data_IF_710858254106
#
_entry.id   IF_710858254106
#
_cell.length_a   1.000
_cell.length_b   1.000
_cell.length_c   1.000
_cell.angle_alpha   90.00
_cell.angle_beta   90.00
_cell.angle_gamma   90.00
#
_symmetry.space_group_name_H-M   'P 1'
#
loop_
_entity.id
_entity.type
_entity.pdbx_description
1 polymer ?
#
# COMPACT_ATOMS: atom_id res chain seq x y z
N UNK A 1 5.87 -21.20 91.53
CA UNK A 1 3.97 -21.34 91.13
C UNK A 1 3.73 -20.79 90.19
N UNK A 2 2.67 -21.01 89.00
CA UNK A 2 2.46 -20.45 87.83
C UNK A 2 3.11 -19.68 86.65
N UNK A 3 2.89 -20.92 85.66
CA UNK A 3 2.12 -20.72 84.44
C UNK A 3 2.60 -20.09 83.16
N UNK A 4 3.21 -20.63 82.35
CA UNK A 4 2.53 -21.08 81.13
C UNK A 4 1.72 -19.64 80.18
N UNK A 5 2.29 -19.55 78.96
CA UNK A 5 2.40 -19.87 78.00
C UNK A 5 2.24 -18.68 76.70
N UNK A 6 2.87 -19.03 75.81
CA UNK A 6 2.60 -18.52 74.25
C UNK A 6 1.75 -17.68 73.62
N UNK A 7 1.98 -16.65 72.37
CA UNK A 7 3.16 -17.23 71.39
C UNK A 7 3.01 -15.73 70.20
N UNK A 8 3.46 -15.24 69.01
CA UNK A 8 3.53 -15.37 67.69
C UNK A 8 3.34 -14.07 67.15
N UNK A 9 3.61 -13.27 67.02
CA UNK A 9 3.78 -12.03 66.57
C UNK A 9 2.97 -12.31 65.29
N UNK A 10 2.16 -11.64 64.46
CA UNK A 10 1.59 -11.42 63.32
C UNK A 10 1.26 -10.16 62.70
N UNK A 11 2.34 -10.07 61.84
CA UNK A 11 2.90 -8.82 60.86
C UNK A 11 2.05 -8.92 59.60
N UNK A 12 0.60 -8.57 59.88
CA UNK A 12 -0.16 -8.10 58.33
C UNK A 12 0.77 -7.34 57.39
N UNK A 13 1.60 -8.16 56.33
CA UNK A 13 2.35 -7.75 54.96
C UNK A 13 0.72 -7.39 54.17
N UNK A 14 0.78 -6.25 53.93
CA UNK A 14 0.10 -5.68 52.72
C UNK A 14 0.91 -5.55 51.54
N UNK A 15 0.62 -7.16 50.31
CA UNK A 15 1.02 -6.26 49.29
C UNK A 15 0.10 -5.74 48.40
N UNK A 16 -0.03 -4.49 47.52
CA UNK A 16 -0.67 -3.90 47.30
C UNK A 16 -0.36 -4.92 45.96
N UNK A 17 -1.28 -5.33 45.01
CA UNK A 17 -1.03 -5.53 43.51
C UNK A 17 -0.83 -4.53 42.64
N UNK A 18 0.07 -4.21 41.95
CA UNK A 18 0.20 -3.84 40.42
C UNK A 18 -0.77 -4.40 39.45
N UNK A 19 -1.66 -3.73 39.06
CA UNK A 19 -2.16 -3.98 37.83
C UNK A 19 -1.31 -3.06 36.84
N UNK A 20 -0.85 -4.22 36.34
CA UNK A 20 0.01 -3.49 34.81
C UNK A 20 -1.49 -3.68 33.62
N UNK A 21 -1.54 -2.35 33.21
CA UNK A 21 -2.19 -2.35 32.29
C UNK A 21 -1.22 -2.33 31.04
N UNK A 22 -1.69 -3.15 30.50
CA UNK A 22 -0.77 -3.42 28.44
C UNK A 22 -1.94 -2.26 27.94
N UNK A 23 -1.08 -0.77 27.74
CA UNK A 23 -1.05 -0.23 26.97
C UNK A 23 -0.96 -0.78 25.32
N UNK A 24 -2.42 -1.59 24.48
CA UNK A 24 -2.25 -1.37 22.90
C UNK A 24 -1.24 -0.47 22.44
N UNK A 25 -0.47 -0.34 21.95
CA UNK A 25 0.29 0.46 20.88
C UNK A 25 -0.25 0.37 19.99
N UNK A 26 -0.44 1.48 19.12
CA UNK A 26 -1.63 1.78 17.67
C UNK A 26 -0.60 1.04 17.00
N UNK A 27 -0.53 -0.13 16.15
CA UNK A 27 -0.21 -0.57 14.95
C UNK A 27 0.15 0.35 13.68
N UNK A 28 0.81 1.08 14.11
CA UNK A 28 1.35 1.76 12.23
C UNK A 28 0.87 1.30 11.05
N UNK A 29 -0.18 1.35 10.95
CA UNK A 29 -0.87 0.54 9.29
C UNK A 29 0.80 1.25 8.81
N UNK A 30 1.59 0.09 8.40
CA UNK A 30 2.57 0.68 7.05
C UNK A 30 1.80 1.27 5.79
N UNK A 31 2.12 2.05 5.07
CA UNK A 31 1.46 2.81 3.99
C UNK A 31 1.80 1.37 2.92
N UNK A 32 0.80 1.08 2.23
CA UNK A 32 0.47 0.30 1.24
C UNK A 32 2.30 0.35 -0.04
N UNK A 33 2.94 -0.54 0.04
CA UNK A 33 3.75 -1.25 -0.91
C UNK A 33 3.31 -1.53 -2.17
N UNK A 34 3.39 -0.79 -3.49
CA UNK A 34 3.44 -1.08 -4.66
C UNK A 34 4.54 -0.89 -5.68
N UNK A 35 4.36 -2.01 -6.57
CA UNK A 35 5.13 -2.61 -7.39
C UNK A 35 4.85 -2.78 -8.99
N UNK A 36 5.54 -2.39 -10.00
CA UNK A 36 5.03 -2.35 -11.49
C UNK A 36 4.92 -3.95 -12.16
N UNK A 37 4.19 -3.68 -12.96
CA UNK A 37 4.54 -4.81 -13.90
C UNK A 37 5.90 -4.82 -15.12
N UNK A 38 6.48 -5.40 -15.13
CA UNK A 38 7.70 -5.39 -15.84
C UNK A 38 7.65 -5.61 -17.52
N UNK A 39 6.45 -6.62 -17.53
CA UNK A 39 6.58 -7.39 -19.14
C UNK A 39 5.76 -7.03 -19.72
N UNK A 40 5.61 -7.13 -21.19
CA UNK A 40 4.76 -7.02 -21.84
C UNK A 40 3.62 -8.09 -21.85
N UNK A 41 3.99 -9.48 -21.47
CA UNK A 41 2.61 -10.28 -21.15
C UNK A 41 2.73 -10.92 -19.76
N UNK A 42 2.35 -11.02 -18.97
CA UNK A 42 2.73 -11.10 -17.84
C UNK A 42 1.47 -12.17 -17.00
N UNK A 43 1.96 -13.25 -16.72
CA UNK A 43 0.69 -14.42 -16.09
C UNK A 43 0.56 -14.04 -14.64
N UNK A 44 -0.46 -13.85 -14.32
CA UNK A 44 -0.78 -14.29 -12.63
C UNK A 44 -1.80 -14.96 -12.58
N UNK A 45 -1.74 -15.53 -11.35
CA UNK A 45 -1.86 -16.95 -10.85
C UNK A 45 -3.51 -17.06 -9.90
N UNK A 46 -3.74 -18.22 -9.62
CA UNK A 46 -4.96 -17.95 -8.28
C UNK A 46 -3.94 -18.42 -6.92
N UNK A 47 -3.00 -19.10 -7.00
CA UNK A 47 -2.18 -19.41 -6.36
C UNK A 47 -0.67 -19.19 -6.34
N UNK A 48 0.11 -19.36 -5.39
CA UNK A 48 1.53 -19.04 -5.04
C UNK A 48 2.47 -20.40 -5.35
N UNK A 49 2.33 -20.31 -6.83
CA UNK A 49 3.02 -21.75 -8.03
C UNK A 49 2.90 -21.53 -9.07
N UNK A 50 3.72 -22.31 -9.78
CA UNK A 50 3.58 -22.88 -10.60
C UNK A 50 2.48 -23.69 -11.51
N UNK A 51 1.64 -24.68 -10.52
CA UNK A 51 0.69 -25.29 -10.75
C UNK A 51 -0.33 -24.99 -10.72
N UNK A 52 -0.77 -23.82 -9.78
CA UNK A 52 -2.20 -22.79 -9.77
C UNK A 52 -2.16 -22.35 -11.74
N UNK A 53 -3.45 -22.51 -11.62
CA UNK A 53 -4.33 -22.05 -12.70
C UNK A 53 -4.01 -20.31 -13.18
N UNK A 54 -4.23 -20.06 -14.35
CA UNK A 54 -3.63 -18.72 -14.72
C UNK A 54 -4.79 -17.92 -14.67
N UNK A 55 -5.10 -16.79 -13.73
CA UNK A 55 -6.31 -16.23 -13.47
C UNK A 55 -6.74 -15.05 -14.76
N UNK A 56 -5.41 -14.40 -14.27
CA UNK A 56 -5.17 -13.33 -15.87
C UNK A 56 -4.04 -13.41 -16.25
N UNK A 57 -4.12 -12.25 -17.48
CA UNK A 57 -2.77 -12.18 -18.51
C UNK A 57 -2.82 -10.45 -18.58
N UNK A 58 -2.20 -10.15 -17.59
CA UNK A 58 -1.84 -8.62 -18.11
C UNK A 58 -0.60 -8.42 -19.52
N UNK A 59 -1.50 -7.28 -20.28
CA UNK A 59 -0.67 -6.83 -21.02
C UNK A 59 -0.28 -5.13 -21.16
N UNK A 60 0.09 -5.38 -19.57
CA UNK A 60 0.44 -3.68 -19.64
C UNK A 60 1.33 -3.30 -18.99
N UNK A 61 2.93 -3.45 -19.43
CA UNK A 61 3.69 -3.04 -18.58
C UNK A 61 3.86 -1.65 -17.89
N UNK A 62 4.19 -1.61 -16.65
CA UNK A 62 4.28 -0.50 -16.01
C UNK A 62 3.21 -0.44 -14.67
N UNK A 63 1.85 -1.07 -15.32
CA UNK A 63 0.50 -1.20 -14.61
C UNK A 63 1.11 -1.46 -12.98
N UNK A 64 0.74 -0.47 -12.06
CA UNK A 64 0.64 -0.79 -10.61
C UNK A 64 0.69 -1.78 -9.81
N UNK A 65 0.43 -2.25 -8.98
CA UNK A 65 -0.03 -3.47 -8.32
C UNK A 65 0.14 -3.20 -7.27
N UNK A 66 -0.96 -3.40 -6.31
CA UNK A 66 -0.76 -3.44 -4.64
C UNK A 66 -0.14 -4.57 -4.38
N UNK A 67 0.98 -3.79 -3.36
CA UNK A 67 1.55 -5.87 -2.78
C UNK A 67 0.58 -6.18 -1.48
N UNK A 68 -0.54 -7.49 -1.27
CA UNK A 68 -1.08 -7.91 -0.03
C UNK A 68 -0.23 -8.70 0.66
N UNK A 69 0.72 -9.62 -0.01
CA UNK A 69 1.53 -10.39 0.43
C UNK A 69 2.70 -11.00 -0.05
N UNK A 70 3.08 -12.18 0.45
CA UNK A 70 4.45 -12.85 -0.44
C UNK A 70 4.34 -14.43 0.37
N UNK A 71 4.96 -15.38 -0.61
CA UNK A 71 4.85 -16.41 -0.11
C UNK A 71 6.15 -17.25 -0.95
N UNK A 72 7.31 -17.17 -0.52
CA UNK A 72 8.50 -17.95 -1.22
C UNK A 72 8.87 -16.68 -2.16
N UNK A 73 9.02 -16.87 -4.05
CA UNK A 73 9.32 -15.77 -5.18
C UNK A 73 7.91 -15.42 -5.35
N UNK A 74 6.75 -15.88 -4.94
CA UNK A 74 5.50 -15.53 -5.58
C UNK A 74 4.78 -13.92 -4.43
N UNK A 75 4.31 -12.97 -4.65
CA UNK A 75 4.05 -11.68 -4.83
C UNK A 75 2.40 -11.90 -4.97
N UNK A 76 1.87 -11.55 -3.74
CA UNK A 76 -0.15 -11.67 -3.97
C UNK A 76 -0.25 -9.75 -4.06
N UNK A 77 -1.06 -9.64 -5.22
CA UNK A 77 -1.48 -8.51 -5.61
C UNK A 77 -2.79 -8.24 -5.79
N UNK A 78 -2.87 -7.36 -5.94
CA UNK A 78 -3.91 -6.14 -6.43
C UNK A 78 -3.95 -5.72 -7.14
N UNK A 79 -5.16 -5.57 -8.43
CA UNK A 79 -4.49 -4.32 -9.30
C UNK A 79 -5.65 -3.12 -9.19
N UNK A 80 -5.59 -2.32 -10.14
CA UNK A 80 -6.64 -1.49 -10.03
C UNK A 80 -8.31 -1.59 -10.19
N UNK A 81 -8.45 -2.86 -10.77
CA UNK A 81 -9.82 -3.22 -10.69
C UNK A 81 -10.17 -3.85 -9.93
N UNK A 82 -9.38 -3.78 -8.66
CA UNK A 82 -9.70 -5.15 -7.80
C UNK A 82 -9.63 -6.50 -7.56
N UNK A 83 -9.07 -6.62 -8.87
CA UNK A 83 -8.53 -8.76 -9.25
C UNK A 83 -7.19 -8.68 -8.19
N UNK A 84 -7.14 -9.92 -7.59
CA UNK A 84 -6.19 -10.04 -6.25
C UNK A 84 -5.78 -11.62 -7.25
N UNK A 85 -4.26 -11.82 -7.26
CA UNK A 85 -3.45 -12.53 -7.64
C UNK A 85 -2.39 -12.99 -7.37
N UNK A 86 -1.28 -14.11 -7.89
CA UNK A 86 -0.33 -14.16 -7.39
C UNK A 86 0.40 -14.48 -8.84
N UNK A 87 1.99 -13.15 -8.49
CA UNK A 87 2.75 -13.23 -9.55
C UNK A 87 4.29 -13.25 -8.99
N UNK A 88 4.70 -14.03 -10.10
CA UNK A 88 6.30 -14.68 -9.47
C UNK A 88 6.91 -13.16 -9.81
N UNK A 89 8.41 -13.32 -8.81
CA UNK A 89 8.69 -11.50 -8.43
C UNK A 89 9.23 -10.81 -9.53
N UNK A 90 9.81 -12.00 -10.83
CA UNK A 90 10.45 -11.55 -11.65
C UNK A 90 9.40 -10.87 -12.73
N UNK A 91 8.47 -10.73 -12.75
CA UNK A 91 7.19 -10.40 -13.54
C UNK A 91 7.07 -8.88 -13.05
N UNK A 92 7.78 -7.99 -11.67
CA UNK A 92 7.52 -7.20 -10.99
C UNK A 92 8.82 -6.28 -10.91
N UNK A 93 8.64 -4.97 -10.59
CA UNK A 93 9.67 -4.09 -10.19
C UNK A 93 9.43 -2.87 -9.30
N UNK A 94 10.35 -2.17 -8.67
CA UNK A 94 10.50 -1.40 -7.53
C UNK A 94 9.54 0.31 -8.51
N UNK A 95 9.84 -0.08 -10.00
CA UNK A 95 9.52 1.38 -10.32
C UNK A 95 7.99 2.43 -10.05
N UNK A 96 8.33 3.12 -9.61
CA UNK A 96 7.03 3.86 -8.89
C UNK A 96 6.07 4.23 -9.66
N UNK A 97 4.85 3.85 -10.51
CA UNK A 97 3.72 4.42 -11.30
C UNK A 97 2.71 4.32 -10.53
N UNK A 98 2.00 4.71 -11.33
CA UNK A 98 0.57 5.18 -11.50
C UNK A 98 -0.65 5.12 -12.39
N UNK A 99 -1.45 4.83 -12.15
CA UNK A 99 -2.39 4.34 -12.80
C UNK A 99 -3.99 5.37 -12.97
N UNK A 100 -4.43 5.67 -13.85
CA UNK A 100 -5.22 6.87 -14.23
C UNK A 100 -6.39 6.27 -14.10
N UNK A 101 -7.65 5.94 -12.93
CA UNK A 101 -8.89 6.24 -12.65
C UNK A 101 -9.75 6.85 -13.53
N UNK A 102 -9.31 8.12 -13.17
CA UNK A 102 -9.67 9.52 -14.02
C UNK A 102 -11.36 9.68 -12.78
N UNK A 103 -11.39 9.34 -11.55
CA UNK A 103 -12.01 9.84 -10.83
C UNK A 103 -13.32 10.13 -10.99
N UNK A 104 -14.18 11.52 -10.45
CA UNK A 104 -15.53 11.81 -11.09
C UNK A 104 -15.68 11.97 -12.73
N UNK A 105 -14.40 12.55 -13.09
CA UNK A 105 -14.55 12.76 -14.36
C UNK A 105 -13.97 12.08 -15.86
N UNK A 106 -13.74 11.14 -15.28
CA UNK A 106 -13.17 10.22 -16.17
C UNK A 106 -11.52 10.10 -16.65
N UNK A 107 -11.36 11.44 -16.34
CA UNK A 107 -10.31 11.66 -16.90
C UNK A 107 -9.49 12.16 -15.50
N UNK A 108 -7.77 12.41 -15.47
CA UNK A 108 -6.91 12.77 -14.69
C UNK A 108 -6.62 14.55 -15.96
N UNK A 109 -6.68 15.49 -14.83
CA UNK A 109 -6.18 16.48 -15.38
C UNK A 109 -4.94 17.12 -14.80
N UNK A 110 -3.98 17.38 -15.62
CA UNK A 110 -2.50 17.25 -15.40
C UNK A 110 -1.93 18.98 -15.36
N UNK A 111 -1.63 19.34 -14.04
CA UNK A 111 -1.64 20.80 -13.86
C UNK A 111 -0.33 21.35 -14.17
N UNK A 112 0.30 22.56 -14.30
CA UNK A 112 1.73 23.17 -13.79
C UNK A 112 2.11 22.97 -12.31
N UNK A 113 0.82 23.60 -11.57
CA UNK A 113 1.43 23.16 -10.57
C UNK A 113 0.32 22.29 -9.34
N UNK A 114 0.75 21.80 -8.23
CA UNK A 114 0.06 21.40 -7.49
C UNK A 114 -1.13 22.37 -6.46
N UNK A 115 -2.20 22.62 -7.86
CA UNK A 115 -2.80 23.68 -7.08
C UNK A 115 -4.32 23.66 -7.79
N UNK A 116 -5.57 23.53 -7.45
CA UNK A 116 -6.63 23.44 -7.84
C UNK A 116 -6.94 24.01 -9.49
N UNK A 117 -6.30 25.18 -9.10
CA UNK A 117 -6.73 26.39 -10.33
C UNK A 117 -5.21 26.59 -10.90
N UNK A 118 -4.32 25.78 -10.79
CA UNK A 118 -3.09 25.89 -11.39
C UNK A 118 -3.54 24.95 -13.21
N UNK A 119 -2.90 26.43 -13.79
CA UNK A 119 -2.93 25.85 -15.54
C UNK A 119 -2.70 24.74 -15.44
N UNK A 120 -3.72 24.06 -16.78
CA UNK A 120 -3.99 22.71 -17.25
C UNK A 120 -2.82 22.65 -18.47
N UNK A 121 -2.23 21.31 -18.59
CA UNK A 121 -1.42 21.09 -19.31
C UNK A 121 -1.85 20.03 -20.38
N UNK A 122 -2.10 19.15 -19.70
CA UNK A 122 -3.21 17.78 -20.50
C UNK A 122 -4.07 17.12 -19.84
N UNK A 123 -5.16 16.49 -20.41
CA UNK A 123 -5.95 15.47 -19.79
C UNK A 123 -5.59 14.03 -19.99
N UNK A 124 -5.38 13.03 -19.31
CA UNK A 124 -4.94 11.93 -19.18
C UNK A 124 -6.48 11.22 -19.07
N UNK A 125 -6.58 10.56 -19.95
CA UNK A 125 -7.86 9.34 -20.22
C UNK A 125 -7.36 8.11 -19.11
N UNK A 126 -8.90 7.29 -18.63
CA UNK A 126 -8.48 6.69 -17.76
C UNK A 126 -7.17 5.35 -18.64
N UNK A 127 -7.16 4.76 -17.54
CA UNK A 127 -6.18 3.48 -17.70
C UNK A 127 -4.95 4.06 -18.75
N UNK A 128 -4.55 4.94 -18.98
CA UNK A 128 -2.98 5.91 -18.61
C UNK A 128 -2.56 5.19 -17.71
N UNK A 129 -1.23 4.88 -17.62
CA UNK A 129 -0.01 4.49 -16.65
C UNK A 129 0.66 5.56 -17.00
N UNK A 130 1.15 6.20 -15.71
CA UNK A 130 2.25 7.18 -15.97
C UNK A 130 3.61 7.09 -14.92
N UNK A 131 4.67 7.70 -15.26
CA UNK A 131 5.26 7.49 -13.94
C UNK A 131 5.15 8.40 -12.79
N UNK A 132 5.75 7.92 -11.60
CA UNK A 132 5.58 9.09 -10.18
C UNK A 132 6.61 9.62 -9.86
N UNK A 133 6.74 11.03 -10.20
CA UNK A 133 8.51 11.54 -9.78
C UNK A 133 8.71 12.26 -8.56
N UNK A 134 7.25 12.39 -8.06
CA UNK A 134 7.23 13.19 -6.72
C UNK A 134 5.53 13.19 -5.91
N UNK A 135 5.61 13.64 -5.01
CA UNK A 135 4.48 14.06 -3.82
C UNK A 135 4.49 15.12 -3.39
N UNK A 136 3.49 15.57 -3.50
CA UNK A 136 2.93 16.66 -2.51
C UNK A 136 1.65 17.40 -1.84
N UNK A 137 1.53 16.76 -0.69
CA UNK A 137 -0.09 16.63 0.04
C UNK A 137 -0.87 16.09 -1.03
N UNK A 138 -1.56 16.32 -1.45
CA UNK A 138 -2.78 15.20 -2.09
C UNK A 138 -2.19 15.76 -4.00
N UNK A 139 -1.00 16.11 -4.50
CA UNK A 139 -0.45 16.56 -5.45
C UNK A 139 0.54 15.21 -5.89
N UNK A 140 0.57 14.34 -7.64
CA UNK A 140 1.28 13.84 -7.64
C UNK A 140 1.96 14.28 -8.67
N UNK A 141 3.00 15.00 -9.09
CA UNK A 141 4.21 14.62 -9.87
C UNK A 141 3.99 13.54 -11.16
N UNK A 142 3.10 13.62 -12.41
CA UNK A 142 3.92 12.30 -12.56
C UNK A 142 4.34 12.62 -14.27
N UNK A 143 4.72 11.94 -15.03
CA UNK A 143 4.98 11.91 -16.26
C UNK A 143 4.60 10.72 -17.53
N UNK A 144 3.61 11.13 -18.27
CA UNK A 144 2.99 10.45 -19.60
C UNK A 144 2.79 10.83 -21.07
N UNK A 145 3.72 10.08 -21.64
CA UNK A 145 4.51 10.69 -23.27
C UNK A 145 4.63 11.67 -23.54
N UNK A 146 5.56 12.18 -22.36
CA UNK A 146 6.50 13.64 -22.72
C UNK A 146 5.61 14.52 -22.02
N UNK A 147 4.54 14.29 -21.28
CA UNK A 147 3.59 15.59 -20.87
C UNK A 147 3.97 15.11 -19.23
N UNK A 148 4.34 16.08 -18.81
CA UNK A 148 4.50 16.38 -17.04
C UNK A 148 4.06 17.71 -16.53
N UNK A 149 3.56 16.97 -15.28
CA UNK A 149 3.03 18.13 -14.29
C UNK A 149 2.29 17.30 -12.79
N UNK A 150 1.47 18.21 -12.91
CA UNK A 150 0.74 17.31 -10.82
C UNK A 150 -0.89 16.93 -10.98
N UNK A 151 -0.77 15.67 -11.39
CA UNK A 151 -2.51 14.94 -10.82
C UNK A 151 -2.99 15.13 -9.12
N UNK A 152 -4.57 15.07 -9.16
CA UNK A 152 -4.89 14.93 -7.91
C UNK A 152 -4.47 13.24 -7.97
N UNK A 153 -4.10 13.12 -6.51
CA UNK A 153 -3.77 11.71 -5.89
C UNK A 153 -5.51 10.94 -6.03
N UNK A 154 -6.83 11.41 -5.81
CA UNK A 154 -7.86 10.83 -6.28
C UNK A 154 -8.17 10.46 -7.16
N UNK A 155 -7.64 11.06 -8.61
CA UNK A 155 -7.70 10.47 -9.89
C UNK A 155 -6.29 8.98 -10.28
N UNK A 156 -6.07 8.64 -9.52
CA UNK A 156 -5.01 7.85 -9.23
C UNK A 156 -5.15 6.66 -8.24
N UNK A 157 -4.44 5.92 -9.13
CA UNK A 157 -4.50 4.26 -8.56
C UNK A 157 -2.66 4.29 -8.02
N UNK A 158 -2.19 3.78 -6.83
CA UNK A 158 -0.63 3.62 -6.64
C UNK A 158 -0.10 5.06 -5.96
N UNK A 159 -1.16 5.97 -5.89
CA UNK A 159 -0.71 7.68 -5.54
C UNK A 159 0.14 7.42 -3.90
N UNK A 160 -0.48 6.40 -2.96
CA UNK A 160 -0.21 6.46 -2.10
C UNK A 160 1.05 6.07 -1.79
N UNK A 161 2.07 5.47 -2.55
CA UNK A 161 3.56 5.11 -2.91
C UNK A 161 4.34 5.91 -2.53
N UNK A 162 4.16 7.28 -1.75
CA UNK A 162 5.45 8.18 -1.36
C UNK A 162 5.81 8.31 -0.59
N UNK A 163 6.25 7.35 0.29
CA UNK A 163 6.64 6.70 1.54
C UNK A 163 8.34 6.71 1.17
#
# INVERSE_FOLDING_TARGET
MKRRAKGAALIFASIAGLAMSAAAQPQSAQAPHYLAIRGERVEARRGPGQSHAVEWIYLRPGLPVRVLGRDGAWVNVEDPGGARSWMHQTALEERRTVFVTGGRLGSATLRRTAQGDGRAVAHLERGVVAALEACRGDWRRITADGYSGWAAAEDLWGAESCS
#
